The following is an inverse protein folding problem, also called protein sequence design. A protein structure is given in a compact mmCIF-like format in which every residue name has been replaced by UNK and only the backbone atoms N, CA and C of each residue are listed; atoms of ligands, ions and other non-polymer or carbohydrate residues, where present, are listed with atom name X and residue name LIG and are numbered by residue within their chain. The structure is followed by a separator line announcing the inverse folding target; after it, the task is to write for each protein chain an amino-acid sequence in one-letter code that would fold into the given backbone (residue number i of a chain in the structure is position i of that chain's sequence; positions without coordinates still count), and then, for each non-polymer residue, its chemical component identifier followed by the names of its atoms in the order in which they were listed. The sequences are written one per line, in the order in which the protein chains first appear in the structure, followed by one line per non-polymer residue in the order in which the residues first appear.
data_IF_450418156197
#
_entry.id   IF_450418156197
#
_cell.length_a   1.000
_cell.length_b   1.000
_cell.length_c   1.000
_cell.angle_alpha   90.00
_cell.angle_beta   90.00
_cell.angle_gamma   90.00
#
_symmetry.space_group_name_H-M   'P 1'
#
loop_
_entity.id
_entity.type
_entity.pdbx_description
1 polymer ?
#
# COMPACT_ATOMS: atom_id res chain seq x y z
N UNK A 1 4.38 7.64 -7.29
CA UNK A 1 3.59 8.18 -6.32
C UNK A 1 3.95 7.89 -5.02
N UNK A 2 3.58 9.13 -3.97
CA UNK A 2 4.45 9.04 -2.87
C UNK A 2 3.46 8.74 -1.62
N UNK A 3 3.36 8.08 -0.73
CA UNK A 3 2.65 7.07 0.43
C UNK A 3 3.53 7.65 1.48
N UNK A 4 2.96 8.52 2.52
CA UNK A 4 3.34 8.13 3.86
C UNK A 4 1.92 7.57 4.97
N UNK A 5 2.79 7.14 6.14
CA UNK A 5 2.35 6.44 7.06
C UNK A 5 2.27 6.79 8.30
N UNK A 6 1.37 6.64 9.38
CA UNK A 6 2.50 6.74 10.84
C UNK A 6 1.56 5.36 11.70
N UNK A 7 2.26 4.70 12.08
CA UNK A 7 1.44 3.43 12.99
C UNK A 7 1.64 4.12 14.49
N UNK A 8 0.69 3.92 15.18
CA UNK A 8 1.06 3.98 17.02
C UNK A 8 2.18 3.23 17.38
N UNK A 9 3.05 3.60 18.64
CA UNK A 9 3.58 2.23 19.16
C UNK A 9 2.80 0.98 19.55
N UNK A 10 1.64 1.17 20.55
CA UNK A 10 0.65 0.18 20.74
C UNK A 10 0.07 -0.45 19.40
N UNK A 11 0.00 -0.02 18.13
CA UNK A 11 -0.97 -0.70 17.13
C UNK A 11 0.06 -1.81 16.33
N UNK A 12 1.82 -1.66 16.37
CA UNK A 12 2.85 -2.18 15.99
C UNK A 12 3.13 -2.87 17.00
N UNK A 13 3.10 -2.56 18.16
CA UNK A 13 2.81 -3.62 19.55
C UNK A 13 2.24 -5.21 19.25
N UNK A 14 0.65 -4.53 19.15
CA UNK A 14 -0.44 -5.37 18.60
C UNK A 14 0.33 -5.96 17.24
N UNK A 15 0.43 -5.61 15.94
CA UNK A 15 0.57 -6.41 15.41
C UNK A 15 1.92 -7.77 15.46
N UNK A 16 2.88 -6.84 16.10
CA UNK A 16 3.91 -8.32 16.46
C UNK A 16 3.21 -9.51 17.43
N UNK A 17 2.38 -9.17 18.37
CA UNK A 17 1.78 -10.02 18.73
C UNK A 17 0.92 -10.67 18.23
N UNK A 18 0.42 -10.40 17.09
CA UNK A 18 -0.45 -11.19 16.20
C UNK A 18 0.94 -12.30 14.82
N UNK A 19 1.52 -12.24 14.86
CA UNK A 19 2.89 -12.39 14.28
C UNK A 19 3.57 -11.64 13.49
N UNK A 20 3.30 -10.07 13.43
CA UNK A 20 3.56 -9.80 12.04
C UNK A 20 5.07 -9.45 12.29
N UNK A 21 5.78 -9.61 10.92
CA UNK A 21 7.45 -9.89 11.27
C UNK A 21 7.91 -7.99 10.40
N UNK A 22 7.63 -8.86 9.23
CA UNK A 22 7.91 -7.47 8.28
C UNK A 22 7.03 -6.58 8.09
N UNK A 23 7.27 -5.26 7.72
CA UNK A 23 6.69 -4.11 7.35
C UNK A 23 6.58 -4.20 6.38
N UNK A 24 5.25 -3.92 5.48
CA UNK A 24 5.40 -3.75 4.06
C UNK A 24 4.56 -2.94 3.64
N UNK A 25 4.48 -2.16 2.23
CA UNK A 25 3.06 -1.49 1.78
C UNK A 25 2.78 -2.54 0.36
N UNK A 26 1.48 -2.80 0.25
CA UNK A 26 1.17 -3.50 -1.01
C UNK A 26 0.58 -2.42 -2.21
N UNK A 27 0.71 -2.06 -3.15
CA UNK A 27 0.00 -1.49 -4.30
C UNK A 27 -0.79 -2.57 -4.91
N UNK A 28 -1.84 -2.16 -4.89
CA UNK A 28 -3.08 -2.20 -5.72
C UNK A 28 -3.65 -1.73 -7.22
N UNK A 29 -3.99 -2.62 -8.18
CA UNK A 29 -4.66 -1.85 -9.67
C UNK A 29 -6.07 -2.00 -8.98
N UNK A 30 -6.91 -1.12 -8.94
CA UNK A 30 -8.40 -1.28 -8.51
C UNK A 30 -8.89 -0.34 -9.94
N UNK A 31 -8.52 -0.08 -10.76
CA UNK A 31 -9.57 0.08 -12.29
C UNK A 31 -10.37 -0.42 -12.38
N UNK A 32 -12.13 0.21 -12.25
CA UNK A 32 -13.26 -0.64 -12.61
C UNK A 32 -13.40 -1.58 -12.31
N UNK A 33 -13.04 -1.57 -10.64
CA UNK A 33 -13.03 -2.67 -9.53
C UNK A 33 -14.57 -1.85 -8.69
N UNK A 34 -15.08 -2.99 -7.67
CA UNK A 34 -16.19 -2.54 -7.02
C UNK A 34 -15.76 -3.02 -5.51
N UNK A 35 -15.06 -2.64 -4.95
CA UNK A 35 -13.77 -2.92 -3.42
C UNK A 35 -15.11 -3.38 -2.17
N UNK A 36 -16.22 -3.96 -2.70
CA UNK A 36 -17.12 -4.26 -1.98
C UNK A 36 -17.27 -5.54 -1.95
N UNK A 37 -17.20 -6.06 -2.99
CA UNK A 37 -16.98 -7.45 -3.61
C UNK A 37 -16.12 -8.36 -4.52
N UNK A 38 -15.06 -7.34 -4.82
CA UNK A 38 -14.13 -8.15 -5.80
C UNK A 38 -12.27 -7.52 -5.20
N UNK A 39 -11.77 -8.65 -4.74
CA UNK A 39 -10.14 -8.66 -4.57
C UNK A 39 -9.47 -8.09 -5.57
N UNK A 40 -8.74 -6.67 -5.05
CA UNK A 40 -7.77 -5.97 -6.27
C UNK A 40 -6.69 -6.60 -6.33
N UNK A 41 -6.12 -6.96 -7.85
CA UNK A 41 -5.20 -7.40 -8.02
C UNK A 41 -3.80 -7.11 -7.35
N UNK A 42 -2.75 -7.37 -6.71
CA UNK A 42 -1.66 -7.27 -6.35
C UNK A 42 -0.83 -6.86 -7.32
N UNK A 43 -0.23 -5.60 -7.49
CA UNK A 43 0.93 -5.31 -8.18
C UNK A 43 1.82 -5.34 -7.63
N UNK A 44 2.35 -4.83 -6.60
CA UNK A 44 3.60 -4.84 -5.92
C UNK A 44 3.40 -4.92 -4.29
N UNK A 45 4.47 -5.49 -3.91
CA UNK A 45 4.70 -5.21 -2.55
C UNK A 45 6.17 -4.85 -2.65
N UNK A 46 6.30 -4.09 -0.86
CA UNK A 46 7.39 -2.80 -0.86
C UNK A 46 7.73 -3.18 0.92
N UNK A 47 9.00 -3.90 1.22
CA UNK A 47 9.34 -3.87 2.19
C UNK A 47 9.69 -2.82 2.72
N UNK A 48 9.30 -2.71 3.66
CA UNK A 48 9.92 -0.97 5.07
C UNK A 48 10.68 -1.12 5.82
N UNK A 49 11.12 -0.37 6.80
CA UNK A 49 11.94 -0.08 7.50
C UNK A 49 11.28 -0.15 8.76
N UNK A 50 10.80 -0.96 9.73
CA UNK A 50 10.10 -0.68 10.93
C UNK A 50 9.87 0.51 11.28
N UNK A 51 11.02 1.69 11.39
CA UNK A 51 10.92 2.81 11.41
C UNK A 51 10.74 3.85 10.78
N UNK A 52 10.40 3.24 9.42
CA UNK A 52 9.84 4.26 7.99
C UNK A 52 8.46 4.67 8.31
N UNK A 53 8.05 5.86 7.71
CA UNK A 53 6.70 6.71 7.45
C UNK A 53 6.64 7.44 6.24
N UNK A 54 7.44 7.04 5.24
CA UNK A 54 7.03 7.04 3.94
C UNK A 54 7.25 6.24 2.84
N UNK A 55 7.27 6.43 1.28
CA UNK A 55 8.02 5.88 0.59
C UNK A 55 7.17 6.15 -0.90
N UNK A 56 8.29 5.98 -1.65
CA UNK A 56 8.14 6.57 -3.45
C UNK A 56 7.74 5.08 -3.90
N UNK A 57 6.43 4.97 -4.64
CA UNK A 57 6.05 3.86 -5.06
C UNK A 57 6.27 3.90 -6.71
N UNK A 58 6.66 3.27 -7.48
CA UNK A 58 6.98 3.49 -8.91
C UNK A 58 5.35 2.62 -9.41
N UNK A 59 4.48 3.99 -10.07
CA UNK A 59 3.44 3.42 -10.41
C UNK A 59 3.83 2.92 -12.19
N UNK A 60 3.25 1.51 -12.39
CA UNK A 60 3.36 0.68 -13.50
C UNK A 60 2.92 1.49 -14.57
N UNK A 61 1.41 2.13 -14.60
CA UNK A 61 0.59 2.37 -15.93
C UNK A 61 -0.14 3.71 -15.55
N UNK A 62 -0.07 4.57 -16.17
CA UNK A 62 -1.33 5.71 -16.34
C UNK A 62 -2.65 5.45 -16.88
N UNK A 63 -3.38 6.37 -16.81
CA UNK A 63 -4.95 5.86 -17.02
C UNK A 63 -5.37 4.71 -16.05
N UNK A 64 -4.88 4.58 -14.77
CA UNK A 64 -5.32 3.14 -13.87
C UNK A 64 -6.06 4.11 -12.40
N UNK A 65 -6.36 3.18 -11.85
CA UNK A 65 -6.59 4.11 -10.58
C UNK A 65 -5.80 2.73 -9.48
N UNK A 66 -5.29 3.30 -8.65
CA UNK A 66 -4.16 2.90 -7.40
C UNK A 66 -4.75 2.97 -6.33
N UNK A 67 -4.91 2.21 -5.55
CA UNK A 67 -4.94 1.75 -3.90
C UNK A 67 -3.76 1.20 -3.47
N UNK A 68 -3.81 1.58 -1.94
CA UNK A 68 -1.87 1.34 -1.23
C UNK A 68 -2.66 0.39 -0.45
N UNK A 69 -2.33 -0.32 0.89
CA UNK A 69 -2.24 -0.96 2.04
C UNK A 69 -0.96 -1.03 2.55
N UNK A 70 -1.03 -0.36 3.72
CA UNK A 70 0.50 -0.88 4.64
C UNK A 70 -0.19 -1.86 5.90
N UNK A 71 0.76 -2.66 6.29
CA UNK A 71 0.75 -3.48 7.39
C UNK A 71 1.74 -4.25 7.10
N UNK A 72 1.81 -5.71 8.19
CA UNK A 72 2.81 -6.73 8.58
C UNK A 72 2.29 -7.64 7.57
N UNK A 73 3.76 -8.55 6.92
CA UNK A 73 3.77 -9.78 6.82
C UNK A 73 3.98 -11.04 8.03
N UNK A 74 3.22 -11.53 8.09
CA UNK A 74 3.85 -12.87 9.27
C UNK A 74 4.97 -13.84 8.85
N UNK A 75 5.47 -15.15 9.37
CA UNK A 75 6.41 -15.92 9.18
C UNK A 75 5.83 -16.64 7.95
N UNK A 76 4.26 -17.05 7.96
CA UNK A 76 2.93 -17.62 7.75
C UNK A 76 2.80 -17.15 6.14
N UNK A 77 3.42 -15.92 5.71
CA UNK A 77 3.19 -14.66 4.65
C UNK A 77 1.63 -14.74 4.65
N UNK A 78 1.16 -14.29 5.76
CA UNK A 78 -0.46 -13.80 5.68
C UNK A 78 -0.30 -12.72 5.81
N UNK A 79 -0.93 -11.13 5.63
CA UNK A 79 -1.26 -10.33 5.41
C UNK A 79 -1.97 -9.61 6.75
N UNK A 80 -1.09 -9.04 7.47
CA UNK A 80 -1.81 -7.88 8.83
C UNK A 80 -1.70 -6.61 7.80
N UNK A 81 -3.02 -6.18 7.81
CA UNK A 81 -3.70 -4.86 6.88
C UNK A 81 -3.48 -3.95 8.40
N UNK A 82 -2.81 -2.79 7.99
CA UNK A 82 -3.06 -2.04 9.56
C UNK A 82 -3.77 -0.43 8.60
N UNK A 83 -3.84 -0.34 7.39
CA UNK A 83 -4.59 1.01 7.15
C UNK A 83 -4.60 0.51 5.67
N UNK A 84 -5.96 1.01 4.93
CA UNK A 84 -5.71 1.23 3.72
C UNK A 84 -5.86 2.86 3.24
N UNK A 85 -5.27 3.49 1.88
CA UNK A 85 -5.75 4.40 1.26
C UNK A 85 -6.93 4.82 0.57
N UNK A 86 -7.32 5.63 0.29
CA UNK A 86 -8.10 6.28 -0.50
C UNK A 86 -7.61 5.82 -1.79
N UNK A 87 -8.79 5.74 -3.07
CA UNK A 87 -8.07 5.48 -4.55
C UNK A 87 -7.46 6.77 -5.31
N UNK A 88 -6.48 6.18 -6.13
CA UNK A 88 -5.89 8.20 -6.97
C UNK A 88 -6.03 7.18 -8.46
N UNK A 89 -6.47 7.89 -9.08
CA UNK A 89 -6.55 8.01 -10.13
C UNK A 89 -5.13 8.18 -10.97
N UNK A 90 -4.70 7.55 -11.83
CA UNK A 90 -3.27 8.28 -12.23
C UNK A 90 -3.69 8.98 -13.72
N UNK A 91 -3.28 10.41 -13.91
CA UNK A 91 -3.40 10.93 -15.40
C UNK A 91 -1.69 10.93 -15.76
N UNK A 92 -1.57 10.87 -17.43
CA UNK A 92 -0.08 11.90 -17.69
C UNK A 92 -0.50 13.06 -17.23
N UNK A 93 0.40 13.58 -16.64
CA UNK A 93 0.52 15.23 -16.84
C UNK A 93 0.72 15.60 -18.34
N UNK A 94 -0.22 16.66 -18.91
CA UNK A 94 -0.02 17.03 -19.79
C UNK A 94 1.64 17.30 -19.40
N UNK A 95 2.46 16.81 -21.11
CA UNK A 95 3.66 17.77 -20.71
C UNK A 95 3.62 18.92 -20.84
N UNK A 96 4.37 19.45 -19.33
CA UNK A 96 4.53 21.29 -19.48
C UNK A 96 5.50 21.38 -21.06
N UNK A 97 4.91 21.92 -21.62
CA UNK A 97 5.79 23.14 -22.35
C UNK A 97 6.16 23.59 -21.86
N UNK A 98 7.72 23.25 -21.56
CA UNK A 98 8.65 24.42 -21.03
C UNK A 98 8.84 25.32 -21.68
#
# INVERSE_FOLDING_TARGET
AYVHWYISESDRQLAKQRGGNILAIRLYDVTNLDLSVQSPPLVKEYECEESGSDYYLAIPRTHHEYMTEIGYLTDDHQWLNMARSQTIWTYNLPDKEL
#
